data_IF_348894248720
#
_entry.id   IF_348894248720
#
_cell.length_a   1.000
_cell.length_b   1.000
_cell.length_c   1.000
_cell.angle_alpha   90.00
_cell.angle_beta   90.00
_cell.angle_gamma   90.00
#
_symmetry.space_group_name_H-M   'P 1'
#
loop_
_entity.id
_entity.type
_entity.pdbx_description
1 polymer ?
#
# COMPACT_ATOMS: atom_id res chain seq x y z
N UNK A 1 23.17 -0.77 15.05
CA UNK A 1 21.52 -0.57 14.90
C UNK A 1 21.10 -1.79 15.22
N UNK A 2 19.76 -2.03 16.25
CA UNK A 2 19.45 -3.41 16.59
C UNK A 2 18.86 -4.14 15.55
N UNK A 3 18.85 -5.43 15.44
CA UNK A 3 18.98 -6.13 14.32
C UNK A 3 16.96 -5.73 14.09
N UNK A 4 16.23 -5.67 14.82
CA UNK A 4 14.84 -4.96 14.73
C UNK A 4 14.62 -3.96 14.06
N UNK A 5 15.58 -2.95 13.73
CA UNK A 5 15.86 -1.74 13.11
C UNK A 5 15.20 -1.88 11.67
N UNK A 6 15.88 -3.18 11.10
CA UNK A 6 15.85 -2.84 9.62
C UNK A 6 14.73 -3.74 9.06
N UNK A 7 14.35 -4.07 9.53
CA UNK A 7 12.54 -4.77 9.04
C UNK A 7 11.75 -3.92 8.99
N UNK A 8 11.13 -3.86 7.48
CA UNK A 8 10.08 -3.54 6.82
C UNK A 8 8.97 -4.42 6.39
N UNK A 9 8.98 -5.67 5.93
CA UNK A 9 8.29 -6.37 5.16
C UNK A 9 7.97 -7.69 6.49
N UNK A 10 6.83 -8.19 6.39
CA UNK A 10 6.41 -9.19 7.38
C UNK A 10 5.60 -10.03 6.65
N UNK A 11 5.45 -11.32 6.72
CA UNK A 11 4.44 -12.63 7.26
C UNK A 11 3.55 -11.81 8.36
N UNK A 12 2.02 -12.10 7.58
CA UNK A 12 1.15 -11.37 8.52
C UNK A 12 0.55 -12.81 9.19
N UNK A 13 0.84 -12.95 10.50
CA UNK A 13 0.28 -14.05 11.67
C UNK A 13 -0.61 -14.49 11.18
N UNK A 14 -0.96 -15.88 11.74
CA UNK A 14 -2.12 -16.88 11.55
C UNK A 14 -3.23 -15.59 12.41
N UNK A 15 -3.35 -15.10 13.15
CA UNK A 15 -3.91 -14.63 14.07
C UNK A 15 -4.64 -13.61 13.36
N UNK A 16 -4.29 -13.10 12.68
CA UNK A 16 -4.67 -11.97 11.65
C UNK A 16 -5.44 -12.70 9.95
N UNK A 17 -4.86 -13.06 9.50
CA UNK A 17 -5.37 -14.06 8.36
C UNK A 17 -5.96 -15.15 8.25
N UNK A 18 -6.29 -15.76 9.58
CA UNK A 18 -7.20 -16.62 9.88
C UNK A 18 -9.24 -15.71 9.44
N UNK A 19 -9.35 -15.09 9.50
CA UNK A 19 -10.70 -14.21 9.14
C UNK A 19 -10.50 -13.88 7.55
N UNK A 20 -9.59 -13.66 7.42
CA UNK A 20 -9.38 -12.86 5.86
C UNK A 20 -8.11 -13.34 4.99
N UNK A 21 -8.02 -14.64 5.24
CA UNK A 21 -6.57 -15.00 4.27
C UNK A 21 -5.85 -14.46 2.94
N UNK A 22 -7.29 -14.48 2.31
CA UNK A 22 -7.16 -13.85 0.76
C UNK A 22 -6.67 -12.56 0.93
N UNK A 23 -7.00 -11.70 1.97
CA UNK A 23 -6.78 -10.28 1.70
C UNK A 23 -5.16 -10.07 1.91
N UNK A 24 -4.33 -11.26 2.15
CA UNK A 24 -2.70 -10.63 1.80
C UNK A 24 -2.02 -11.94 1.16
N UNK A 25 -2.79 -12.70 0.50
CA UNK A 25 -2.17 -13.24 -0.51
C UNK A 25 -2.47 -12.39 -1.93
N UNK A 26 -1.02 -11.79 -2.44
CA UNK A 26 -1.67 -12.17 -4.31
C UNK A 26 -2.15 -12.90 -5.13
N UNK A 27 -2.55 -12.20 -6.12
CA UNK A 27 -3.63 -12.99 -7.00
C UNK A 27 -2.87 -13.35 -8.75
N UNK A 28 -2.27 -12.13 -8.95
CA UNK A 28 -1.58 -11.86 -10.57
C UNK A 28 -0.17 -12.18 -10.44
N UNK A 29 0.31 -11.15 -9.60
CA UNK A 29 1.91 -11.08 -9.68
C UNK A 29 2.87 -11.33 -8.08
N UNK A 30 3.65 -12.04 -8.06
CA UNK A 30 4.16 -12.21 -6.72
C UNK A 30 5.61 -10.99 -6.67
N UNK A 31 5.92 -10.36 -5.75
CA UNK A 31 6.81 -9.33 -5.67
C UNK A 31 7.86 -9.69 -4.48
N UNK A 32 9.08 -9.93 -4.51
CA UNK A 32 10.15 -10.65 -3.44
C UNK A 32 9.93 -11.73 -3.16
N UNK A 33 10.85 -12.25 -1.68
CA UNK A 33 10.81 -13.81 -2.04
C UNK A 33 9.54 -14.38 -1.14
N UNK A 34 8.79 -13.82 -0.83
CA UNK A 34 7.51 -14.43 0.09
C UNK A 34 6.34 -15.34 -0.47
N UNK A 35 6.27 -14.83 -1.63
CA UNK A 35 5.51 -15.55 -2.73
C UNK A 35 5.94 -16.20 -4.12
N UNK A 36 7.64 -15.54 -4.35
CA UNK A 36 8.20 -16.49 -5.21
C UNK A 36 8.15 -17.36 -5.52
N UNK A 37 7.75 -18.09 -6.46
CA UNK A 37 7.89 -19.41 -7.19
C UNK A 37 6.12 -20.05 -7.13
N UNK A 38 5.10 -19.62 -6.78
CA UNK A 38 3.44 -19.95 -6.23
C UNK A 38 2.98 -19.90 -7.59
N UNK A 39 2.60 -21.65 -7.68
CA UNK A 39 2.00 -21.54 -9.17
C UNK A 39 1.13 -20.97 -10.02
N UNK A 40 0.24 -20.25 -9.36
CA UNK A 40 -0.74 -19.38 -9.52
C UNK A 40 -0.31 -18.09 -10.20
N UNK A 41 1.03 -17.59 -9.75
CA UNK A 41 1.72 -16.52 -10.15
C UNK A 41 2.57 -16.31 -11.22
N UNK A 42 3.34 -17.66 -11.45
CA UNK A 42 4.15 -17.75 -12.26
C UNK A 42 4.12 -17.05 -14.20
N UNK A 43 2.94 -17.34 -14.36
CA UNK A 43 2.20 -16.52 -15.47
C UNK A 43 3.11 -15.33 -15.43
N UNK A 44 3.24 -14.75 -14.66
CA UNK A 44 3.67 -13.09 -14.22
C UNK A 44 5.73 -13.20 -14.55
N UNK A 45 6.08 -14.15 -14.54
CA UNK A 45 7.55 -14.22 -14.49
C UNK A 45 8.26 -14.21 -16.03
N UNK A 46 7.31 -14.37 -17.33
CA UNK A 46 7.26 -14.17 -18.60
C UNK A 46 7.51 -12.72 -18.84
N UNK A 47 6.68 -12.07 -18.02
CA UNK A 47 6.37 -10.60 -17.87
C UNK A 47 7.70 -9.99 -17.28
N UNK A 48 8.39 -10.44 -16.30
CA UNK A 48 9.24 -9.78 -15.66
C UNK A 48 10.05 -9.83 -16.39
N UNK A 49 10.47 -11.01 -16.80
CA UNK A 49 11.65 -11.20 -17.99
C UNK A 49 11.61 -10.10 -19.34
N UNK A 50 10.18 -9.82 -19.91
CA UNK A 50 10.46 -9.02 -20.91
C UNK A 50 10.45 -7.33 -20.35
N UNK A 51 10.49 -7.08 -18.98
CA UNK A 51 10.36 -5.87 -18.70
C UNK A 51 11.68 -5.55 -18.88
N UNK A 52 12.54 -6.69 -17.94
CA UNK A 52 14.26 -6.41 -18.04
C UNK A 52 14.95 -6.37 -19.43
N UNK A 53 14.61 -7.16 -20.06
CA UNK A 53 15.22 -6.78 -21.30
C UNK A 53 14.89 -5.68 -22.21
N UNK A 54 13.59 -5.27 -22.32
CA UNK A 54 13.27 -3.33 -22.23
C UNK A 54 14.01 -3.10 -22.04
N UNK A 55 14.13 -2.87 -20.97
CA UNK A 55 15.04 -1.39 -19.80
C UNK A 55 16.29 -1.30 -20.44
N UNK A 56 17.48 -2.73 -20.17
CA UNK A 56 18.53 -3.27 -20.94
C UNK A 56 18.74 -2.49 -22.52
N UNK A 57 17.77 -3.07 -23.21
CA UNK A 57 17.83 -2.53 -24.45
C UNK A 57 17.65 -0.78 -24.47
N UNK A 58 16.98 -0.16 -23.55
CA UNK A 58 17.01 1.38 -23.45
C UNK A 58 17.99 1.88 -22.89
N UNK A 59 18.93 1.62 -22.35
CA UNK A 59 19.83 2.42 -21.50
C UNK A 59 21.06 2.39 -21.46
N UNK A 60 21.17 0.71 -22.92
CA UNK A 60 22.84 0.45 -22.95
C UNK A 60 23.39 0.34 -21.63
N UNK A 61 22.63 -0.59 -20.48
CA UNK A 61 23.57 -1.46 -19.76
C UNK A 61 23.20 -2.79 -19.68
N UNK A 62 24.26 -3.63 -19.09
CA UNK A 62 24.15 -4.74 -19.14
C UNK A 62 23.48 -5.23 -17.68
N UNK A 63 23.05 -6.74 -17.74
CA UNK A 63 22.75 -7.50 -16.51
C UNK A 63 23.51 -6.96 -15.55
N UNK A 64 25.13 -7.30 -15.83
CA UNK A 64 25.97 -7.55 -14.96
C UNK A 64 26.24 -6.40 -14.12
N UNK A 65 25.65 -5.47 -14.67
CA UNK A 65 26.01 -3.84 -14.22
C UNK A 65 25.03 -3.68 -13.07
N UNK A 66 23.71 -3.96 -13.66
CA UNK A 66 22.58 -4.15 -12.32
C UNK A 66 22.80 -5.03 -11.07
N UNK A 67 23.40 -6.09 -11.37
CA UNK A 67 23.56 -7.50 -10.60
C UNK A 67 25.09 -6.62 -9.40
N UNK A 68 26.05 -5.77 -10.11
CA UNK A 68 26.65 -5.32 -9.33
C UNK A 68 26.71 -4.10 -8.39
N UNK A 69 25.50 -3.07 -8.93
CA UNK A 69 24.55 -2.10 -8.48
C UNK A 69 23.74 -2.31 -7.42
N UNK A 70 23.11 -3.56 -7.56
CA UNK A 70 22.18 -4.37 -6.38
C UNK A 70 22.91 -4.48 -5.23
N UNK A 71 23.95 -5.37 -5.44
CA UNK A 71 24.73 -6.01 -4.65
C UNK A 71 25.87 -5.22 -3.48
N UNK A 72 25.98 -4.34 -4.21
CA UNK A 72 26.19 -2.89 -2.93
C UNK A 72 24.90 -3.04 -2.12
N UNK A 73 23.88 -2.88 -2.03
CA UNK A 73 23.09 -2.76 -0.91
C UNK A 73 21.94 -4.06 -0.44
N UNK A 74 22.33 -5.18 -0.87
CA UNK A 74 21.69 -6.44 -0.84
C UNK A 74 21.65 -7.09 0.55
N UNK A 75 22.48 -6.33 1.49
CA UNK A 75 22.53 -6.52 3.03
C UNK A 75 21.07 -6.11 3.42
N UNK A 76 20.78 -4.37 2.92
CA UNK A 76 19.76 -3.87 3.53
C UNK A 76 18.21 -4.30 2.78
N UNK A 77 18.20 -5.40 1.20
CA UNK A 77 17.13 -5.11 0.86
C UNK A 77 16.91 -6.59 1.97
N UNK A 78 18.13 -7.65 2.07
CA UNK A 78 17.75 -8.84 2.80
C UNK A 78 17.10 -8.62 3.91
N UNK A 79 17.63 -7.57 4.46
CA UNK A 79 17.36 -6.95 6.39
C UNK A 79 16.08 -6.32 6.17
N UNK A 80 15.73 -5.93 5.04
CA UNK A 80 14.11 -5.40 4.90
C UNK A 80 12.96 -6.46 5.51
N UNK A 81 13.22 -7.58 4.71
CA UNK A 81 12.37 -8.98 5.05
C UNK A 81 12.05 -9.38 6.48
N UNK A 82 11.55 -9.58 7.24
CA UNK A 82 11.09 -10.56 8.50
C UNK A 82 11.32 -11.71 8.28
N UNK A 83 12.29 -12.74 8.31
CA UNK A 83 12.53 -13.72 8.32
C UNK A 83 12.42 -14.50 7.12
N UNK A 84 12.93 -13.63 5.94
CA UNK A 84 12.66 -14.88 5.21
C UNK A 84 12.85 -16.28 4.75
N UNK A 85 12.76 -17.10 3.98
CA UNK A 85 13.25 -18.65 3.60
C UNK A 85 14.18 -18.71 3.50
N UNK A 86 14.48 -19.88 3.95
CA UNK A 86 16.15 -20.18 4.32
C UNK A 86 16.59 -19.91 2.54
N UNK A 87 16.50 -20.22 1.63
CA UNK A 87 17.04 -20.38 0.62
C UNK A 87 17.28 -18.94 -0.09
N UNK A 88 16.69 -17.91 0.52
CA UNK A 88 16.41 -16.51 0.08
C UNK A 88 17.79 -16.16 1.20
N UNK A 89 18.39 -16.42 1.84
CA UNK A 89 19.09 -15.60 3.06
C UNK A 89 20.70 -15.98 2.83
N UNK A 90 21.24 -14.93 3.01
CA UNK A 90 22.91 -14.95 2.72
C UNK A 90 23.44 -16.54 2.97
N UNK A 91 23.52 -17.07 4.04
CA UNK A 91 23.64 -17.91 4.32
C UNK A 91 22.93 -19.42 3.60
N UNK A 92 22.09 -19.66 2.81
CA UNK A 92 21.16 -20.64 2.28
C UNK A 92 21.76 -20.70 0.58
N UNK A 93 22.99 -20.26 0.64
CA UNK A 93 23.56 -20.78 -0.48
C UNK A 93 23.32 -19.63 -2.16
N UNK A 94 22.20 -18.69 -2.11
CA UNK A 94 21.95 -18.11 -3.25
C UNK A 94 21.97 -16.61 -3.38
N UNK A 95 22.50 -15.98 -2.85
CA UNK A 95 23.41 -14.39 -2.90
C UNK A 95 22.42 -13.95 -4.68
N UNK A 96 23.47 -14.60 -5.44
CA UNK A 96 22.67 -14.56 -6.62
C UNK A 96 21.32 -14.68 -7.32
N UNK A 97 20.66 -15.78 -6.91
CA UNK A 97 19.27 -15.63 -7.15
C UNK A 97 18.30 -15.02 -6.20
N UNK A 98 18.70 -14.21 -5.39
CA UNK A 98 17.92 -13.41 -4.15
C UNK A 98 18.15 -11.81 -5.39
N UNK A 99 19.13 -11.80 -5.72
CA UNK A 99 19.74 -10.39 -6.56
C UNK A 99 19.08 -10.72 -7.89
N UNK A 100 19.11 -11.85 -8.51
CA UNK A 100 18.27 -11.80 -9.78
C UNK A 100 16.48 -11.76 -9.50
N UNK A 101 16.14 -12.17 -8.31
CA UNK A 101 14.80 -11.98 -7.77
C UNK A 101 14.05 -10.30 -7.68
N UNK A 102 15.26 -9.99 -7.06
CA UNK A 102 14.89 -8.54 -6.71
C UNK A 102 15.31 -7.22 -7.81
N UNK A 103 15.88 -7.76 -8.65
CA UNK A 103 16.26 -7.29 -10.29
C UNK A 103 14.88 -7.43 -10.88
N UNK A 104 14.63 -9.01 -11.66
CA UNK A 104 13.94 -8.92 -12.16
C UNK A 104 12.06 -8.31 -11.94
N UNK A 105 11.43 -8.51 -10.24
CA UNK A 105 10.73 -7.79 -9.97
C UNK A 105 10.61 -6.36 -9.67
N UNK A 106 12.39 -5.96 -9.55
CA UNK A 106 12.61 -4.98 -9.35
C UNK A 106 12.12 -3.45 -10.99
N UNK A 107 12.81 -4.30 -11.54
CA UNK A 107 12.33 -3.90 -13.46
C UNK A 107 10.91 -4.09 -14.07
N UNK A 108 10.42 -4.75 -13.84
CA UNK A 108 9.06 -5.03 -13.60
C UNK A 108 8.08 -4.04 -13.67
N UNK A 109 8.79 -3.98 -11.72
CA UNK A 109 7.61 -2.97 -11.09
C UNK A 109 8.14 -1.08 -11.57
N UNK A 110 9.83 -1.19 -11.84
CA UNK A 110 9.81 0.35 -12.49
C UNK A 110 9.16 0.45 -14.05
N UNK A 111 8.85 -0.51 -14.86
CA UNK A 111 8.15 -0.46 -16.72
C UNK A 111 6.58 -0.48 -16.40
N UNK A 112 6.35 -1.16 -15.51
CA UNK A 112 5.08 -1.16 -15.04
C UNK A 112 4.22 0.60 -14.66
N UNK A 113 4.78 1.11 -13.51
CA UNK A 113 4.90 2.23 -13.14
C UNK A 113 5.37 3.51 -14.20
N UNK A 114 6.05 3.36 -15.40
CA UNK A 114 6.26 4.29 -16.26
C UNK A 114 5.63 4.16 -17.57
N UNK A 115 4.75 2.79 -17.67
CA UNK A 115 3.92 2.49 -18.77
C UNK A 115 2.66 2.91 -18.68
N UNK A 116 2.34 3.05 -16.96
CA UNK A 116 0.80 4.00 -16.86
C UNK A 116 1.26 5.62 -16.45
N UNK A 117 2.18 6.12 -16.40
CA UNK A 117 2.79 7.26 -16.23
C UNK A 117 2.73 8.17 -17.24
N UNK A 118 2.75 7.80 -18.33
CA UNK A 118 3.05 8.18 -19.75
C UNK A 118 2.03 8.75 -20.77
N UNK A 119 0.69 8.50 -20.04
CA UNK A 119 -0.53 9.45 -19.76
C UNK A 119 -0.94 8.74 -21.56
N UNK A 120 -1.04 7.72 -21.92
CA UNK A 120 -1.20 6.96 -22.92
C UNK A 120 -0.27 7.22 -24.33
N UNK A 121 1.04 7.78 -23.94
CA UNK A 121 1.98 7.59 -24.85
C UNK A 121 2.41 6.09 -24.63
N UNK A 122 3.33 5.42 -25.83
CA UNK A 122 3.79 4.33 -25.62
C UNK A 122 5.22 4.61 -24.82
N UNK A 123 5.53 3.41 -23.75
CA UNK A 123 6.71 3.57 -23.07
C UNK A 123 7.41 2.37 -23.69
N UNK A 124 8.97 2.31 -24.17
CA UNK A 124 9.35 1.61 -24.56
C UNK A 124 9.18 0.93 -26.05
N UNK A 125 9.23 -0.39 -26.47
CA UNK A 125 8.92 -0.71 -27.80
C UNK A 125 8.24 -2.22 -27.56
N UNK A 126 7.45 -2.05 -26.68
CA UNK A 126 6.21 -2.97 -26.42
C UNK A 126 5.07 -2.97 -27.76
N UNK A 127 4.73 -4.21 -27.85
CA UNK A 127 3.89 -4.34 -28.89
C UNK A 127 2.21 -4.11 -28.64
N UNK A 128 1.34 -3.52 -29.64
CA UNK A 128 0.42 -2.79 -29.14
C UNK A 128 -0.64 -3.83 -28.16
N UNK A 129 -0.67 -4.71 -28.87
CA UNK A 129 -1.05 -6.06 -28.29
C UNK A 129 -0.48 -6.58 -26.76
N UNK A 130 0.28 -6.32 -26.33
CA UNK A 130 0.95 -6.76 -25.33
C UNK A 130 -0.46 -6.59 -24.09
N UNK A 131 0.24 -7.84 -23.51
CA UNK A 131 -0.84 -8.33 -22.34
C UNK A 131 -0.51 -7.34 -21.30
N UNK A 132 0.52 -6.66 -20.97
CA UNK A 132 0.82 -6.41 -19.46
C UNK A 132 0.87 -4.53 -19.90
N UNK A 133 2.00 -4.24 -20.84
CA UNK A 133 2.64 -2.98 -21.13
C UNK A 133 1.78 -2.19 -22.33
N UNK A 134 0.58 -2.48 -23.02
CA UNK A 134 0.04 -2.09 -23.82
C UNK A 134 -1.20 -1.29 -22.95
N UNK A 135 -1.88 -0.69 -23.67
CA UNK A 135 -3.23 0.25 -23.37
C UNK A 135 -4.13 -0.78 -22.82
N UNK A 136 -4.22 -1.33 -23.35
CA UNK A 136 -5.47 -2.86 -23.08
C UNK A 136 -4.84 -3.08 -21.53
N UNK A 137 -3.84 -3.88 -21.71
CA UNK A 137 -3.14 -4.00 -20.37
C UNK A 137 -3.01 -3.67 -19.53
N UNK A 138 -2.67 -2.00 -19.40
CA UNK A 138 -2.53 -1.06 -18.45
C UNK A 138 -3.99 -0.60 -17.59
N UNK A 139 -4.99 -0.91 -18.78
CA UNK A 139 -6.60 -0.72 -18.37
C UNK A 139 -7.14 -2.09 -17.80
N UNK A 140 -6.77 -3.18 -17.71
CA UNK A 140 -7.55 -4.66 -17.53
C UNK A 140 -6.27 -4.97 -16.35
N UNK A 141 -5.43 -4.98 -16.36
CA UNK A 141 -4.19 -5.74 -15.89
C UNK A 141 -3.66 -5.13 -14.63
N UNK A 142 -3.45 -3.48 -14.61
CA UNK A 142 -3.07 -3.05 -13.86
C UNK A 142 -3.81 -2.86 -12.29
N UNK A 143 -5.19 -2.91 -12.71
CA UNK A 143 -5.65 -2.42 -11.50
C UNK A 143 -5.52 -4.12 -10.24
N UNK A 144 -4.92 -5.13 -11.04
CA UNK A 144 -4.73 -6.46 -9.97
C UNK A 144 -3.58 -5.90 -9.51
N UNK A 145 -2.21 -5.88 -10.50
CA UNK A 145 -1.11 -5.21 -10.15
C UNK A 145 -0.98 -4.69 -9.11
N UNK A 146 -1.42 -3.10 -8.74
CA UNK A 146 -1.93 -2.08 -8.02
C UNK A 146 -2.55 -2.72 -6.95
N UNK A 147 -3.65 -4.08 -6.50
CA UNK A 147 -3.58 -4.31 -5.65
C UNK A 147 -2.76 -4.92 -4.80
N UNK A 148 -1.96 -6.26 -5.57
CA UNK A 148 -1.14 -7.08 -5.02
C UNK A 148 -0.05 -6.42 -4.66
N UNK A 149 0.46 -5.19 -5.30
CA UNK A 149 1.47 -4.39 -4.75
C UNK A 149 1.62 -3.75 -3.22
N UNK A 150 -0.43 -3.61 -3.14
CA UNK A 150 0.19 -3.13 -1.62
C UNK A 150 -0.75 -4.35 -0.55
N UNK A 151 0.09 -5.66 -0.89
CA UNK A 151 -0.12 -6.49 -0.01
C UNK A 151 1.12 -6.53 0.88
N UNK A 152 1.11 -6.47 2.38
CA UNK A 152 2.32 -6.94 3.48
C UNK A 152 3.41 -7.98 2.94
N UNK A 153 2.80 -9.09 2.79
CA UNK A 153 3.66 -10.40 2.18
C UNK A 153 4.06 -9.68 0.46
N UNK A 154 4.14 -9.36 -0.05
CA UNK A 154 4.08 -8.97 -1.36
C UNK A 154 4.64 -7.79 -1.66
N UNK A 155 6.08 -7.30 -0.86
CA UNK A 155 6.61 -6.28 -1.32
C UNK A 155 7.94 -6.14 -1.56
N UNK A 156 8.11 -4.98 -2.26
CA UNK A 156 9.98 -4.56 -2.65
C UNK A 156 10.05 -3.07 -2.04
N UNK A 157 11.12 -3.08 -1.15
CA UNK A 157 12.25 -2.44 -0.47
C UNK A 157 12.02 -1.11 -1.58
N UNK A 158 11.99 0.24 -1.42
CA UNK A 158 11.73 1.14 -2.06
C UNK A 158 13.37 1.46 -2.50
N UNK A 159 14.64 1.06 -1.39
CA UNK A 159 15.83 1.26 -1.98
C UNK A 159 15.72 0.50 -3.16
N UNK A 160 15.39 -0.54 -3.63
CA UNK A 160 15.76 -1.60 -4.52
C UNK A 160 15.65 -0.77 -5.77
N UNK A 161 14.20 0.14 -6.05
CA UNK A 161 14.03 0.64 -6.83
C UNK A 161 14.83 1.83 -7.21
N UNK A 162 15.28 2.63 -6.33
CA UNK A 162 16.29 3.70 -6.24
C UNK A 162 17.47 3.37 -6.59
N UNK A 163 17.76 2.11 -6.23
CA UNK A 163 19.36 1.67 -6.68
C UNK A 163 19.20 1.54 -8.19
N UNK A 164 18.47 0.80 -8.71
CA UNK A 164 18.17 0.31 -10.13
C UNK A 164 17.98 1.65 -11.19
N UNK A 165 17.19 3.00 -10.71
CA UNK A 165 17.17 3.97 -11.50
C UNK A 165 18.41 4.37 -11.06
N UNK A 166 19.01 4.38 -9.89
CA UNK A 166 20.42 5.21 -10.22
C UNK A 166 21.69 4.45 -11.24
N UNK A 167 21.64 3.29 -11.19
CA UNK A 167 22.41 2.45 -12.44
C UNK A 167 22.08 2.73 -13.66
N UNK A 168 20.77 2.98 -13.60
CA UNK A 168 20.31 3.01 -15.17
C UNK A 168 20.15 4.73 -15.80
N UNK A 169 20.41 5.96 -14.78
CA UNK A 169 20.37 7.24 -15.11
C UNK A 169 21.90 7.43 -14.71
N UNK A 170 23.29 6.33 -13.91
CA UNK A 170 24.28 6.58 -13.68
C UNK A 170 24.49 7.81 -12.93
N UNK A 171 23.28 7.72 -11.97
CA UNK A 171 23.02 9.33 -10.99
C UNK A 171 22.59 9.30 -10.09
N UNK A 172 22.83 9.38 -9.03
CA UNK A 172 22.25 9.33 -7.54
C UNK A 172 20.40 10.00 -7.61
N UNK A 173 19.92 9.25 -6.92
CA UNK A 173 18.40 9.32 -7.61
C UNK A 173 17.62 10.13 -5.72
N UNK A 174 16.80 11.45 -6.21
CA UNK A 174 16.00 11.62 -5.17
C UNK A 174 14.84 11.01 -4.35
N UNK A 175 14.98 10.80 -3.23
CA UNK A 175 14.23 10.21 -2.53
C UNK A 175 12.76 10.55 -3.11
N UNK A 176 12.51 11.78 -3.49
CA UNK A 176 11.00 12.38 -3.26
C UNK A 176 10.67 12.13 -5.07
N UNK A 177 11.80 11.72 -5.90
CA UNK A 177 11.39 11.22 -7.52
C UNK A 177 10.77 9.74 -7.28
N UNK A 178 11.17 8.91 -6.17
CA UNK A 178 11.18 7.53 -6.45
C UNK A 178 9.37 7.04 -5.71
N UNK A 179 9.21 7.68 -4.30
CA UNK A 179 8.26 7.96 -3.72
C UNK A 179 6.94 8.47 -4.86
N UNK A 180 7.02 9.72 -5.67
CA UNK A 180 6.03 10.24 -6.43
C UNK A 180 6.24 9.58 -7.71
N UNK A 181 6.93 8.34 -8.11
CA UNK A 181 7.04 7.32 -8.93
C UNK A 181 5.82 6.32 -8.32
N UNK A 182 5.78 5.80 -7.68
CA UNK A 182 4.88 5.09 -6.25
C UNK A 182 3.72 5.54 -6.27
N UNK A 183 3.16 6.67 -6.20
CA UNK A 183 2.21 7.33 -5.63
C UNK A 183 1.58 7.61 -7.05
N UNK A 184 1.98 8.04 -7.59
CA UNK A 184 1.48 8.21 -9.84
C UNK A 184 0.86 6.91 -9.96
N UNK A 185 1.37 5.74 -9.44
CA UNK A 185 0.52 4.74 -10.10
C UNK A 185 -0.20 4.09 -9.09
N UNK A 186 -0.14 4.39 -7.61
CA UNK A 186 -1.19 3.50 -6.94
C UNK A 186 -2.08 4.29 -6.57
N UNK A 187 -1.84 5.82 -6.69
CA UNK A 187 -3.20 6.79 -6.38
C UNK A 187 -3.31 8.20 -7.01
N UNK A 188 -3.83 7.91 -8.45
CA UNK A 188 -3.92 9.02 -9.40
C UNK A 188 -4.67 10.36 -8.92
N UNK A 189 -4.90 10.10 -8.32
CA UNK A 189 -5.53 11.35 -7.62
C UNK A 189 -4.99 12.12 -6.10
N UNK A 190 -4.02 11.41 -5.47
CA UNK A 190 -3.68 11.70 -4.02
C UNK A 190 -2.50 12.77 -4.70
N UNK A 191 -2.63 13.61 -3.55
CA UNK A 191 -1.30 15.23 -3.22
C UNK A 191 -0.23 14.69 -3.29
N UNK A 192 1.32 14.90 -3.43
CA UNK A 192 2.47 14.71 -3.62
C UNK A 192 2.73 14.48 -1.71
N UNK A 193 3.53 13.53 -1.33
CA UNK A 193 4.16 13.60 -0.32
C UNK A 193 4.53 15.16 0.25
N UNK A 194 5.02 15.81 1.21
CA UNK A 194 5.89 16.45 1.48
C UNK A 194 7.12 16.51 1.10
N UNK A 195 8.15 17.28 0.67
CA UNK A 195 9.38 17.45 0.05
C UNK A 195 10.29 16.98 1.30
N UNK A 196 11.50 16.33 1.32
CA UNK A 196 12.07 15.58 2.74
C UNK A 196 11.58 14.51 3.41
N UNK A 197 10.60 14.16 3.26
CA UNK A 197 10.12 12.84 3.86
C UNK A 197 10.74 11.55 4.12
N UNK A 198 12.01 11.83 3.22
CA UNK A 198 13.04 10.78 2.82
C UNK A 198 12.41 9.64 2.01
N UNK A 199 13.16 8.41 2.16
CA UNK A 199 12.72 7.39 1.16
C UNK A 199 11.32 6.68 1.77
N UNK A 200 10.43 5.98 1.07
CA UNK A 200 9.69 5.18 1.86
C UNK A 200 10.24 3.76 2.19
N UNK A 201 9.32 2.80 2.85
CA UNK A 201 10.34 1.80 3.09
C UNK A 201 9.88 1.08 2.04
N UNK A 202 8.27 0.64 1.79
CA UNK A 202 7.88 -0.12 0.18
C UNK A 202 7.17 0.61 -0.25
N UNK A 203 6.29 0.15 -0.93
CA UNK A 203 4.97 0.49 -1.72
C UNK A 203 3.42 1.09 -0.54
N UNK A 204 3.73 -0.06 0.12
CA UNK A 204 2.67 -0.16 0.90
C UNK A 204 2.44 1.35 2.35
N UNK A 205 3.72 1.56 2.17
CA UNK A 205 3.95 2.85 3.54
C UNK A 205 4.22 3.90 2.99
N UNK A 206 4.58 4.10 1.65
CA UNK A 206 4.96 4.95 0.76
C UNK A 206 2.95 5.58 1.04
N UNK A 207 2.02 5.09 0.35
CA UNK A 207 1.02 5.13 0.13
C UNK A 207 0.17 5.45 1.17
N UNK A 208 0.07 4.73 2.63
CA UNK A 208 -0.39 4.98 3.72
C UNK A 208 0.63 6.16 4.20
N UNK A 209 1.44 6.48 4.07
CA UNK A 209 1.72 7.90 4.60
C UNK A 209 1.38 8.99 3.82
N UNK A 210 0.69 9.17 2.45
CA UNK A 210 -0.14 10.10 1.57
C UNK A 210 -1.25 10.05 1.88
N UNK A 211 -1.75 9.59 3.01
CA UNK A 211 -2.88 9.49 3.40
C UNK A 211 -3.18 10.16 4.98
N UNK A 212 -1.94 10.64 5.66
CA UNK A 212 -1.47 10.85 6.77
C UNK A 212 -0.84 12.30 6.45
N UNK A 213 -1.43 13.26 5.90
CA UNK A 213 -0.67 14.74 5.32
C UNK A 213 -1.50 15.45 6.52
N UNK A 214 -0.43 17.02 6.75
CA UNK A 214 -1.03 17.83 7.46
C UNK A 214 -0.72 17.27 9.49
N UNK A 215 -1.26 18.07 10.26
CA UNK A 215 -1.11 17.87 11.41
C UNK A 215 -1.74 17.30 12.07
N UNK A 216 -1.14 16.18 12.68
CA UNK A 216 -2.19 15.37 13.69
C UNK A 216 -2.56 16.32 14.81
N UNK A 217 -4.05 15.91 15.25
CA UNK A 217 -4.04 17.22 16.49
C UNK A 217 -3.59 15.97 17.71
N UNK A 218 -2.61 16.38 17.85
CA UNK A 218 -2.30 15.20 19.63
C UNK A 218 -3.68 16.20 20.55
N UNK A 219 -4.40 14.59 20.60
CA UNK A 219 -5.10 14.60 21.39
C UNK A 219 -4.67 14.83 23.01
N UNK A 220 -5.00 16.12 23.66
CA UNK A 220 -4.49 16.21 24.81
C UNK A 220 -4.26 15.02 25.95
N UNK A 221 -3.12 14.67 26.25
CA UNK A 221 -3.19 13.31 27.23
C UNK A 221 -4.04 13.36 28.36
N UNK A 222 -5.09 12.17 28.12
CA UNK A 222 -6.21 12.55 29.03
C UNK A 222 -5.79 11.91 30.57
N UNK A 223 -5.72 13.42 31.18
CA UNK A 223 -5.68 13.44 33.18
C UNK A 223 -7.45 12.78 32.88
N UNK A 224 -7.33 11.55 33.71
CA UNK A 224 -8.60 10.70 33.66
C UNK A 224 -8.83 10.23 32.66
N UNK A 225 -7.98 8.58 32.96
CA UNK A 225 -8.79 7.40 32.94
C UNK A 225 -9.62 6.73 33.40
N UNK A 226 -10.71 7.12 32.89
CA UNK A 226 -11.96 6.59 33.13
C UNK A 226 -12.19 5.73 31.96
N UNK A 227 -12.01 3.99 32.05
CA UNK A 227 -12.55 3.67 30.41
C UNK A 227 -13.93 3.70 30.45
N UNK A 228 -13.79 4.67 29.39
CA UNK A 228 -15.37 5.56 28.87
C UNK A 228 -15.44 4.45 27.94
N UNK A 229 -16.59 3.59 28.30
CA UNK A 229 -17.34 2.66 27.67
C UNK A 229 -18.68 3.41 26.72
N UNK A 230 -18.16 4.58 26.44
CA UNK A 230 -18.87 5.58 25.70
C UNK A 230 -19.28 5.03 24.11
N UNK A 231 -20.54 4.60 23.85
CA UNK A 231 -21.32 3.58 23.01
C UNK A 231 -21.25 4.91 22.00
N UNK A 232 -19.94 4.93 21.21
CA UNK A 232 -20.19 5.83 19.64
C UNK A 232 -21.79 5.32 18.77
N UNK A 233 -22.52 6.68 18.72
CA UNK A 233 -23.41 6.76 17.98
C UNK A 233 -23.60 6.49 16.82
N UNK A 234 -24.48 5.73 15.64
CA UNK A 234 -24.28 5.88 14.22
C UNK A 234 -24.03 6.89 13.63
N UNK A 235 -24.14 7.21 12.21
CA UNK A 235 -23.85 8.62 11.57
C UNK A 235 -25.64 9.03 11.97
N UNK A 236 -26.46 8.05 11.09
CA UNK A 236 -27.96 8.77 11.58
C UNK A 236 -28.34 8.89 12.99
N UNK A 237 -27.53 8.31 14.02
CA UNK A 237 -28.40 9.22 14.92
C UNK A 237 -27.72 10.24 15.78
N UNK A 238 -26.26 10.01 15.38
CA UNK A 238 -25.74 11.52 15.22
C UNK A 238 -26.37 13.00 15.20
N UNK A 239 -26.68 12.62 13.47
CA UNK A 239 -27.80 13.24 12.58
C UNK A 239 -28.88 13.41 13.10
N UNK A 240 -29.64 12.86 13.72
CA UNK A 240 -31.20 12.90 14.45
C UNK A 240 -31.16 13.67 15.84
N UNK A 241 -29.42 13.51 16.40
CA UNK A 241 -29.32 14.68 17.89
C UNK A 241 -28.94 16.23 17.07
N UNK A 242 -28.63 16.28 15.72
CA UNK A 242 -28.38 17.71 15.42
C UNK A 242 -26.99 18.03 14.99
N UNK A 243 -26.29 16.70 14.52
CA UNK A 243 -24.88 16.86 14.24
C UNK A 243 -24.71 16.86 12.86
N UNK A 244 -24.16 17.79 12.25
CA UNK A 244 -24.18 18.05 10.43
C UNK A 244 -22.50 16.92 10.09
N UNK A 245 -22.75 16.76 9.35
CA UNK A 245 -21.72 15.88 8.19
C UNK A 245 -21.05 16.72 7.15
N UNK A 246 -19.97 16.92 6.91
CA UNK A 246 -19.28 17.82 6.04
C UNK A 246 -17.94 17.13 5.43
N UNK A 247 -17.79 17.17 4.22
CA UNK A 247 -16.40 16.92 3.49
C UNK A 247 -15.46 17.51 3.49
N UNK A 248 -14.38 17.60 4.57
CA UNK A 248 -13.00 17.79 4.76
C UNK A 248 -12.42 18.62 3.47
N UNK A 249 -11.30 19.63 4.05
CA UNK A 249 -10.69 20.18 2.52
C UNK A 249 -9.71 19.33 2.27
N UNK A 250 -9.26 18.51 2.98
CA UNK A 250 -8.25 17.45 2.55
C UNK A 250 -8.57 15.91 2.48
N UNK A 251 -7.56 15.13 1.61
CA UNK A 251 -8.28 13.71 1.48
C UNK A 251 -7.49 13.29 2.56
N UNK A 252 -6.65 14.11 3.70
CA UNK A 252 -6.20 13.13 4.53
C UNK A 252 -6.72 13.09 5.62
N UNK A 253 -6.84 11.47 6.60
CA UNK A 253 -7.12 10.63 7.48
C UNK A 253 -6.79 11.48 8.97
N UNK A 254 -6.29 13.00 9.28
CA UNK A 254 -5.97 13.73 10.29
C UNK A 254 -7.07 14.51 10.20
N UNK A 255 -7.49 14.92 9.12
CA UNK A 255 -8.71 16.09 8.59
C UNK A 255 -10.42 15.08 9.14
N UNK A 256 -10.25 15.27 10.25
CA UNK A 256 -11.11 14.79 11.17
C UNK A 256 -11.40 16.28 12.27
N UNK A 257 -12.66 16.68 12.83
CA UNK A 257 -13.11 17.82 12.99
C UNK A 257 -14.25 17.83 13.44
N UNK A 258 -14.46 18.23 14.69
CA UNK A 258 -16.13 18.56 15.48
C UNK A 258 -15.90 19.89 15.61
N UNK A 259 -16.77 20.72 15.20
CA UNK A 259 -16.75 22.00 15.15
C UNK A 259 -18.77 22.89 15.19
N UNK A 260 -19.03 23.71 16.24
CA UNK A 260 -20.40 24.15 16.36
C UNK A 260 -21.26 23.35 15.79
N UNK A 261 -21.46 21.74 16.42
CA UNK A 261 -22.10 20.88 15.53
C UNK A 261 -22.24 20.06 14.29
N UNK A 262 -21.20 20.13 13.56
CA UNK A 262 -20.35 19.90 12.66
C UNK A 262 -19.33 19.27 12.27
N UNK A 263 -19.54 17.49 12.00
CA UNK A 263 -18.23 16.69 12.02
C UNK A 263 -18.09 17.08 10.38
N UNK A 264 -16.60 17.45 10.47
CA UNK A 264 -15.94 17.86 9.01
C UNK A 264 -15.25 16.14 9.03
N UNK A 265 -15.17 15.55 7.74
CA UNK A 265 -13.82 14.15 7.79
C UNK A 265 -13.46 14.38 6.03
N UNK A 266 -12.55 13.23 5.74
CA UNK A 266 -11.99 13.01 4.36
C UNK A 266 -12.97 12.41 3.74
N UNK A 267 -13.47 12.60 2.61
CA UNK A 267 -14.02 11.83 1.72
C UNK A 267 -13.32 10.94 1.01
N UNK A 268 -13.90 9.66 1.25
CA UNK A 268 -13.49 7.98 1.00
C UNK A 268 -14.13 7.92 0.09
N UNK A 269 -13.05 7.13 -1.39
CA UNK A 269 -13.91 6.36 -2.28
C UNK A 269 -13.61 4.76 -1.65
N UNK A 270 -14.88 4.26 -1.83
CA UNK A 270 -14.97 2.86 -1.72
C UNK A 270 -15.57 1.69 -2.39
N UNK A 271 -14.24 1.30 -2.78
CA UNK A 271 -13.99 -0.05 -4.23
C UNK A 271 -13.84 -1.62 -3.58
N UNK A 272 -13.50 -2.56 -4.60
CA UNK A 272 -13.35 -3.87 -4.43
C UNK A 272 -12.32 -3.91 -3.91
N UNK A 273 -11.14 -2.87 -4.14
CA UNK A 273 -10.08 -2.99 -3.27
C UNK A 273 -9.40 -2.39 -2.30
N UNK A 274 -10.50 -1.73 -1.85
CA UNK A 274 -10.62 -0.88 -0.63
C UNK A 274 -10.37 -1.43 1.07
N UNK A 275 -11.28 -2.63 1.02
CA UNK A 275 -11.02 -3.88 1.97
C UNK A 275 -9.32 -4.35 2.10
N UNK A 276 -8.73 -4.81 1.14
CA UNK A 276 -7.52 -5.21 0.98
C UNK A 276 -6.11 -3.98 1.28
N UNK A 277 -6.76 -2.92 0.79
CA UNK A 277 -5.64 -2.04 1.42
C UNK A 277 -5.83 -1.59 2.46
N UNK A 278 -6.91 -1.47 3.10
CA UNK A 278 -7.01 -0.92 4.76
C UNK A 278 -6.36 -2.55 5.21
N UNK A 279 -6.89 -3.26 5.40
CA UNK A 279 -6.52 -4.72 5.70
C UNK A 279 -4.97 -4.47 6.11
N UNK A 280 -4.16 -4.68 4.76
CA UNK A 280 -2.74 -4.55 5.22
C UNK A 280 -1.62 -3.43 5.46
N UNK A 281 -2.64 -2.17 5.44
CA UNK A 281 -2.21 -1.06 6.19
C UNK A 281 -2.22 -1.08 7.78
N UNK A 282 -3.45 -1.57 8.21
CA UNK A 282 -3.68 -1.99 9.84
C UNK A 282 -2.65 -3.18 10.07
N UNK A 283 -2.57 -4.51 9.16
CA UNK A 283 -0.99 -5.44 9.26
C UNK A 283 0.03 -4.67 9.44
N UNK A 284 0.41 -3.82 8.60
CA UNK A 284 1.67 -3.10 8.65
C UNK A 284 2.21 -2.57 10.32
N UNK A 285 1.11 -1.02 10.31
CA UNK A 285 0.39 -0.50 11.55
C UNK A 285 0.85 -1.53 12.74
N UNK A 286 0.15 -2.49 12.69
CA UNK A 286 0.09 -3.60 14.07
C UNK A 286 2.00 -4.07 13.64
N UNK A 287 2.57 -4.85 12.84
CA UNK A 287 3.73 -5.81 12.73
C UNK A 287 4.75 -4.15 13.17
N UNK A 288 4.68 -3.19 12.54
CA UNK A 288 5.88 -1.67 12.42
C UNK A 288 5.92 -1.19 12.91
N UNK A 289 6.80 -1.26 14.09
CA UNK A 289 7.16 -0.56 15.63
C UNK A 289 7.45 1.33 14.90
N UNK A 290 7.00 1.60 15.43
CA UNK A 290 7.22 3.48 14.56
C UNK A 290 5.88 3.56 13.33
N UNK A 291 5.29 2.61 13.29
CA UNK A 291 4.07 3.28 11.70
C UNK A 291 3.31 4.17 12.54
N UNK A 292 2.52 4.03 13.68
CA UNK A 292 1.56 4.69 14.43
C UNK A 292 0.14 3.53 14.52
N UNK A 293 -0.66 4.20 14.44
CA UNK A 293 -2.49 3.61 14.76
C UNK A 293 -3.45 4.66 13.82
N UNK A 294 -3.07 5.62 12.76
CA UNK A 294 -3.55 6.49 12.37
C UNK A 294 -4.73 5.40 11.64
N UNK A 295 -4.49 4.79 10.32
CA UNK A 295 -5.09 3.85 9.32
C UNK A 295 -6.13 3.06 10.12
N UNK A 296 -5.66 2.43 11.25
CA UNK A 296 -6.28 1.59 12.31
C UNK A 296 -7.28 2.19 13.33
N UNK A 297 -6.92 3.73 13.62
CA UNK A 297 -8.09 4.39 14.37
C UNK A 297 -9.06 5.43 13.26
N UNK A 298 -8.43 5.32 12.13
CA UNK A 298 -9.49 5.72 11.06
C UNK A 298 -10.74 4.95 10.84
N UNK A 299 -10.21 3.48 10.41
CA UNK A 299 -11.10 2.47 10.23
C UNK A 299 -12.24 1.88 11.56
N UNK A 300 -11.52 1.96 12.63
CA UNK A 300 -12.54 2.42 13.95
C UNK A 300 -13.49 3.05 13.92
N UNK A 301 -12.83 4.26 13.57
CA UNK A 301 -14.08 5.74 13.93
C UNK A 301 -15.16 5.05 12.65
N UNK A 302 -14.37 4.98 11.29
CA UNK A 302 -15.66 4.61 10.41
C UNK A 302 -16.54 3.57 10.92
N UNK A 303 -15.95 2.03 11.27
CA UNK A 303 -17.29 0.97 11.77
C UNK A 303 -17.75 1.79 13.14
N UNK A 304 -17.73 2.34 14.05
CA UNK A 304 -18.47 3.63 15.02
C UNK A 304 -19.49 4.09 14.40
N UNK A 305 -19.30 4.92 13.00
CA UNK A 305 -20.33 5.84 13.17
C UNK A 305 -21.16 5.06 11.61
N UNK A 306 -21.19 3.78 11.40
CA UNK A 306 -21.53 2.96 10.23
C UNK A 306 -22.33 1.51 10.85
N UNK A 307 -23.40 1.55 11.13
CA UNK A 307 -23.84 0.34 11.94
C UNK A 307 -24.70 -0.32 10.34
N UNK A 308 -25.46 0.53 9.99
CA UNK A 308 -25.88 -0.09 8.38
C UNK A 308 -26.03 0.72 7.35
N UNK A 309 -26.74 0.13 6.24
CA UNK A 309 -26.74 0.45 4.66
C UNK A 309 -27.67 2.22 4.76
N UNK A 310 -28.20 2.28 5.93
CA UNK A 310 -28.94 3.99 6.22
C UNK A 310 -27.72 4.87 6.31
N UNK A 311 -26.66 4.08 7.49
CA UNK A 311 -25.70 5.43 7.64
C UNK A 311 -24.65 5.47 6.57
N UNK A 312 -24.66 4.39 5.49
CA UNK A 312 -23.99 4.67 4.55
C UNK A 312 -24.68 5.88 3.85
N UNK A 313 -25.73 5.65 3.07
CA UNK A 313 -26.77 6.69 2.88
C UNK A 313 -26.29 7.68 2.91
N UNK A 314 -26.67 8.08 4.23
CA UNK A 314 -26.80 9.06 4.65
C UNK A 314 -25.12 9.91 4.48
N UNK A 315 -24.34 9.10 4.74
CA UNK A 315 -22.84 9.91 4.47
C UNK A 315 -22.21 9.74 2.78
N UNK A 316 -22.99 9.20 2.04
CA UNK A 316 -22.78 9.79 0.88
C UNK A 316 -23.31 10.51 0.14
N UNK A 317 -25.16 10.98 0.82
CA UNK A 317 -25.29 11.91 0.57
C UNK A 317 -24.78 13.58 0.69
N UNK A 318 -23.77 13.23 1.99
CA UNK A 318 -22.70 14.34 2.14
C UNK A 318 -21.85 14.37 1.78
N UNK A 319 -21.34 13.67 0.85
CA UNK A 319 -20.06 13.31 -0.20
C UNK A 319 -18.72 12.78 0.97
N UNK A 320 -19.39 12.00 1.74
CA UNK A 320 -17.84 11.58 2.73
C UNK A 320 -17.78 10.07 2.26
N UNK A 321 -18.85 9.25 1.66
CA UNK A 321 -18.84 8.24 1.02
C UNK A 321 -19.07 7.80 -0.37
N UNK A 322 -17.87 7.74 -1.23
CA UNK A 322 -18.07 7.65 -2.28
C UNK A 322 -18.17 6.19 -2.32
N UNK A 323 -19.45 5.76 -3.30
CA UNK A 323 -19.69 4.17 -3.10
C UNK A 323 -19.29 3.54 -4.56
N UNK A 324 -18.36 3.12 -4.94
CA UNK A 324 -17.83 2.25 -5.97
C UNK A 324 -17.95 0.68 -5.61
N UNK A 325 -18.98 0.25 -4.93
CA UNK A 325 -18.71 -1.36 -4.23
C UNK A 325 -20.12 -1.83 -5.01
N UNK A 326 -21.01 -0.66 -5.37
CA UNK A 326 -22.65 -1.08 -5.96
C UNK A 326 -23.51 -1.26 -4.62
N UNK A 327 -23.57 -0.85 -3.71
CA UNK A 327 -24.64 -0.60 -2.48
C UNK A 327 -24.17 -0.64 -0.79
N UNK A 328 -25.05 0.46 -0.66
CA UNK A 328 -24.71 0.91 0.74
C UNK A 328 -24.43 -0.58 1.77
N UNK A 329 -25.18 -1.28 1.55
CA UNK A 329 -25.09 -2.65 2.12
C UNK A 329 -23.41 -3.31 2.57
N UNK A 330 -23.24 -3.22 0.72
CA UNK A 330 -21.69 -3.71 0.72
C UNK A 330 -20.74 -2.86 1.32
N UNK A 331 -20.60 -1.85 1.52
CA UNK A 331 -20.23 -0.38 1.78
C UNK A 331 -20.15 -0.73 3.87
N UNK A 332 -21.41 -1.23 4.48
CA UNK A 332 -21.64 -1.18 5.73
C UNK A 332 -21.45 -2.62 6.02
N UNK A 333 -20.82 -3.76 5.02
CA UNK A 333 -20.46 -4.62 5.47
C UNK A 333 -18.64 -4.85 5.46
N UNK A 334 -18.35 -4.13 4.33
CA UNK A 334 -16.92 -3.79 4.47
C UNK A 334 -15.81 -3.51 5.86
N UNK A 335 -16.51 -2.30 6.36
CA UNK A 335 -16.49 -1.20 7.69
C UNK A 335 -16.88 -2.65 8.59
N UNK A 336 -17.84 -2.94 9.02
CA UNK A 336 -17.94 -3.98 10.10
C UNK A 336 -17.53 -5.02 10.11
N UNK A 337 -16.56 -5.61 9.18
CA UNK A 337 -16.15 -7.11 9.26
C UNK A 337 -14.37 -6.57 9.17
N UNK A 338 -14.50 -5.43 9.10
CA UNK A 338 -12.98 -5.19 8.63
C UNK A 338 -11.85 -5.14 9.90
N UNK A 339 -12.94 -4.24 11.22
CA UNK A 339 -12.47 -3.77 12.52
C UNK A 339 -12.30 -5.36 13.49
N UNK A 340 -12.97 -6.59 13.51
CA UNK A 340 -13.22 -7.64 14.25
C UNK A 340 -11.91 -8.44 14.31
N UNK A 341 -11.06 -7.96 13.75
CA UNK A 341 -9.44 -8.02 13.35
C UNK A 341 -8.48 -7.56 14.41
N UNK A 342 -8.81 -6.26 14.80
CA UNK A 342 -8.00 -5.54 15.90
C UNK A 342 -8.08 -6.03 17.37
N UNK A 343 -9.50 -6.23 17.38
CA UNK A 343 -9.84 -7.29 18.84
C UNK A 343 -9.43 -8.86 18.63
N UNK A 344 -7.94 -9.04 18.77
CA UNK A 344 -7.58 -10.00 19.30
C UNK A 344 -6.87 -9.79 21.13
N UNK A 345 -7.78 -10.18 21.24
CA UNK A 345 -8.07 -10.09 22.68
C UNK A 345 -7.00 -10.73 23.29
N UNK A 346 -5.94 -9.86 24.38
CA UNK A 346 -5.09 -11.03 25.05
C UNK A 346 -5.58 -11.97 25.94
N UNK A 347 -5.46 -13.38 25.60
CA UNK A 347 -5.35 -13.86 26.23
C UNK A 347 -4.13 -14.82 26.77
#
# INVERSE_FOLDING_TARGET
MSRWERHCIYRVPPCMTNIKSKAYQPQVVSLGPFHHGDLDLRPMEEHKCRALRQLLQRVERTFDELVDGVEEVAEQLEGAYMDPDGEWRADGGSRERFLAMMIFDGCFLLEVMRCTAADGKQVGDYAHNDPIFSRHGILYMVPYIRRDMLMLENQLPLLLLQKLVEVESGKPQNDDFINRMVLKFLAQSSGPLPPGVGLGLHPLDVFRRSMLTGKCHQIRSPQDNEEDNTIIRSAVELYEAGIQFKPSKTPSLHDIRFRRGTLSMPTVSVDDSTEYMFLNMMAFERLHAGAGNDVTGYVFFMDNIIDSAKDVALLSSKGIIQNAIGSDQAVAKLFNTTTPLSTCSST
#
